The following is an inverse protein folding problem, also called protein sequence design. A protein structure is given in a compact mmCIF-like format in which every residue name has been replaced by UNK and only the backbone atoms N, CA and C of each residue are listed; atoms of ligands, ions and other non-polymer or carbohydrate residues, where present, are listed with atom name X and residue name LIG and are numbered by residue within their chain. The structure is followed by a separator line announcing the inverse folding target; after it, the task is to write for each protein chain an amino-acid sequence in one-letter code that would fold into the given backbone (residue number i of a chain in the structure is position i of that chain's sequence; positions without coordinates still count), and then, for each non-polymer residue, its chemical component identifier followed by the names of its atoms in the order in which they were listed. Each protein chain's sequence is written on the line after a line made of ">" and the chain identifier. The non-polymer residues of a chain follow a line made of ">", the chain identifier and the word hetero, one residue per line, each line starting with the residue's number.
data_IF_305099006758
#
_entry.id   IF_305099006758
#
_cell.length_a   1.000
_cell.length_b   1.000
_cell.length_c   1.000
_cell.angle_alpha   90.00
_cell.angle_beta   90.00
_cell.angle_gamma   90.00
#
_symmetry.space_group_name_H-M   'P 1'
#
loop_
_entity.id
_entity.type
_entity.pdbx_description
1 polymer ?
#
# COMPACT_ATOMS: atom_id res chain seq x y z
N UNK A 1 -8.95 -68.71 -31.57
CA UNK A 1 -9.36 -67.09 -31.36
C UNK A 1 -8.31 -66.36 -30.85
N UNK A 2 -7.22 -66.23 -31.59
CA UNK A 2 -6.31 -64.65 -32.03
C UNK A 2 -5.11 -63.63 -30.65
N UNK A 3 -3.69 -63.98 -31.55
CA UNK A 3 -3.46 -63.03 -31.45
C UNK A 3 -2.85 -62.29 -30.06
N UNK A 4 -1.74 -62.67 -28.98
CA UNK A 4 -0.11 -63.16 -29.10
C UNK A 4 0.30 -61.71 -30.46
N UNK A 5 0.64 -60.79 -29.78
CA UNK A 5 2.05 -59.71 -30.53
C UNK A 5 2.51 -59.03 -29.06
N UNK A 6 3.78 -60.17 -27.69
CA UNK A 6 4.62 -59.51 -27.33
C UNK A 6 5.64 -59.71 -28.26
N UNK A 7 6.86 -59.24 -28.04
CA UNK A 7 8.31 -59.76 -28.41
C UNK A 7 9.04 -58.80 -29.97
N UNK A 8 9.43 -57.73 -29.82
CA UNK A 8 10.29 -57.33 -31.04
C UNK A 8 10.74 -56.05 -30.50
N UNK A 9 12.72 -56.17 -29.98
CA UNK A 9 13.54 -56.66 -30.63
C UNK A 9 15.03 -56.40 -29.36
N UNK A 10 15.37 -57.75 -29.35
CA UNK A 10 16.88 -57.67 -28.63
C UNK A 10 18.18 -56.32 -28.95
N UNK A 11 18.58 -56.41 -27.56
CA UNK A 11 19.51 -55.37 -28.18
C UNK A 11 20.53 -55.53 -28.82
N UNK A 12 21.76 -54.65 -29.79
CA UNK A 12 22.92 -54.54 -29.48
C UNK A 12 22.77 -54.01 -31.05
N UNK A 13 23.56 -52.08 -30.75
CA UNK A 13 24.49 -51.99 -31.06
C UNK A 13 24.81 -50.08 -30.22
N UNK A 14 25.75 -50.41 -30.24
CA UNK A 14 26.93 -48.59 -30.00
C UNK A 14 26.44 -47.87 -31.00
N UNK A 15 25.96 -46.59 -30.18
CA UNK A 15 26.65 -45.77 -31.51
C UNK A 15 26.68 -44.23 -30.50
N UNK A 16 28.14 -43.80 -30.19
CA UNK A 16 28.43 -42.50 -29.16
C UNK A 16 27.18 -41.53 -30.65
N UNK A 17 27.05 -40.54 -29.50
CA UNK A 17 26.85 -39.10 -29.44
C UNK A 17 26.60 -37.92 -28.22
N UNK A 18 27.76 -37.37 -28.21
CA UNK A 18 28.07 -35.99 -27.47
C UNK A 18 27.66 -35.76 -26.34
N UNK A 19 28.05 -35.75 -25.34
CA UNK A 19 28.14 -34.71 -24.21
C UNK A 19 27.37 -33.12 -24.53
N UNK A 20 26.16 -32.92 -24.12
CA UNK A 20 25.69 -31.64 -24.66
C UNK A 20 26.13 -31.42 -22.85
N UNK A 21 26.39 -30.59 -22.19
CA UNK A 21 26.71 -29.88 -21.33
C UNK A 21 25.05 -28.82 -20.76
N UNK A 22 24.47 -28.95 -20.61
CA UNK A 22 23.17 -28.46 -20.29
C UNK A 22 23.39 -26.82 -19.50
N UNK A 23 24.31 -25.91 -19.98
CA UNK A 23 24.42 -24.65 -18.84
C UNK A 23 23.28 -23.96 -19.08
N UNK A 24 22.55 -24.02 -17.63
CA UNK A 24 21.31 -23.10 -17.16
C UNK A 24 21.82 -21.46 -17.79
N UNK A 25 21.46 -21.28 -18.21
CA UNK A 25 21.30 -19.90 -19.44
C UNK A 25 20.44 -18.93 -18.11
N UNK A 26 21.04 -18.39 -16.98
CA UNK A 26 20.19 -17.37 -16.18
C UNK A 26 19.96 -16.06 -17.07
N UNK A 27 18.77 -15.99 -17.75
CA UNK A 27 17.98 -15.24 -18.26
C UNK A 27 18.00 -13.65 -17.57
N UNK A 28 18.86 -13.01 -17.69
CA UNK A 28 18.91 -11.49 -17.13
C UNK A 28 18.05 -11.31 -17.72
N UNK A 29 16.41 -11.23 -17.06
CA UNK A 29 15.31 -10.33 -16.89
C UNK A 29 16.20 -8.87 -16.93
N UNK A 30 16.39 -8.40 -17.63
CA UNK A 30 16.82 -6.80 -18.00
C UNK A 30 15.36 -6.32 -17.28
N UNK A 31 15.13 -5.73 -16.69
CA UNK A 31 14.58 -4.20 -16.33
C UNK A 31 14.62 -3.52 -17.35
N UNK A 32 13.44 -3.43 -18.15
CA UNK A 32 13.30 -2.90 -19.43
C UNK A 32 13.36 -1.19 -19.08
N UNK A 33 14.44 -0.51 -19.10
CA UNK A 33 14.57 0.83 -19.03
C UNK A 33 13.35 1.57 -20.17
N UNK A 34 12.57 2.38 -19.46
CA UNK A 34 11.56 2.46 -20.30
C UNK A 34 12.32 3.75 -20.87
N UNK A 35 11.82 3.72 -22.57
CA UNK A 35 12.21 4.49 -23.74
C UNK A 35 12.78 5.46 -23.62
N UNK A 36 14.10 6.23 -23.06
CA UNK A 36 14.71 7.59 -23.07
C UNK A 36 13.83 8.86 -24.01
N UNK A 37 12.89 9.05 -23.17
CA UNK A 37 12.13 10.12 -24.20
C UNK A 37 13.15 11.33 -24.62
N UNK A 38 13.47 11.45 -25.87
CA UNK A 38 14.01 12.52 -26.17
C UNK A 38 14.33 13.55 -25.75
N UNK A 39 13.11 14.28 -25.34
CA UNK A 39 13.02 15.81 -24.44
C UNK A 39 13.24 15.55 -22.98
N UNK A 40 13.47 14.78 -22.39
CA UNK A 40 13.72 14.29 -21.04
C UNK A 40 14.79 14.36 -20.50
N UNK A 41 15.69 13.85 -21.53
CA UNK A 41 16.93 13.59 -21.74
C UNK A 41 17.54 15.14 -22.02
N UNK A 42 17.03 16.05 -22.78
CA UNK A 42 17.02 17.49 -22.67
C UNK A 42 16.89 18.23 -21.84
N UNK A 43 15.89 18.35 -21.08
CA UNK A 43 15.92 18.88 -19.87
C UNK A 43 16.35 18.68 -18.72
N UNK A 44 17.06 17.60 -18.27
CA UNK A 44 17.37 17.15 -17.34
C UNK A 44 19.41 17.36 -17.66
N UNK A 45 19.44 17.48 -18.84
CA UNK A 45 21.08 17.66 -19.22
C UNK A 45 21.38 19.21 -20.00
N UNK A 46 20.56 19.77 -19.83
CA UNK A 46 20.00 20.88 -19.98
C UNK A 46 20.78 21.68 -18.91
N UNK A 47 20.19 21.29 -17.33
CA UNK A 47 19.77 21.90 -16.59
C UNK A 47 21.27 21.39 -15.49
N UNK A 48 22.18 20.07 -16.56
CA UNK A 48 23.30 20.02 -15.47
C UNK A 48 24.11 21.23 -16.28
N UNK A 49 24.24 21.92 -16.80
CA UNK A 49 25.56 22.69 -17.04
C UNK A 49 24.82 24.75 -17.27
N UNK A 50 23.22 24.52 -16.63
CA UNK A 50 23.14 26.00 -16.39
C UNK A 50 23.44 26.18 -14.75
N UNK A 51 23.09 28.11 -14.90
CA UNK A 51 23.86 28.76 -13.95
C UNK A 51 22.59 28.57 -12.90
N UNK A 52 23.00 28.69 -11.48
CA UNK A 52 21.64 29.14 -10.35
C UNK A 52 21.50 30.44 -10.52
N UNK A 53 20.58 30.35 -9.79
CA UNK A 53 19.97 32.18 -9.90
C UNK A 53 20.75 33.15 -8.47
N UNK A 54 21.27 33.76 -9.36
CA UNK A 54 22.14 35.04 -8.31
C UNK A 54 21.52 36.12 -7.04
N UNK A 55 19.92 35.63 -6.89
CA UNK A 55 19.46 36.35 -6.12
C UNK A 55 18.17 35.02 -5.35
N UNK A 56 18.40 33.67 -5.89
CA UNK A 56 17.71 32.89 -4.89
C UNK A 56 16.36 32.94 -5.22
N UNK A 57 15.21 32.45 -4.48
CA UNK A 57 14.14 32.40 -4.74
C UNK A 57 13.37 34.33 -5.44
N UNK A 58 14.02 35.27 -4.57
CA UNK A 58 13.64 36.66 -5.00
C UNK A 58 13.46 36.65 -6.25
N UNK A 59 14.09 35.49 -7.66
CA UNK A 59 14.22 35.79 -8.81
C UNK A 59 12.96 35.03 -9.30
N UNK A 60 12.36 34.37 -8.61
CA UNK A 60 11.61 33.52 -8.81
C UNK A 60 10.18 34.24 -8.68
N UNK A 61 9.77 34.56 -7.10
CA UNK A 61 8.91 34.99 -6.82
C UNK A 61 8.23 36.58 -7.68
N UNK A 62 9.21 37.00 -8.23
CA UNK A 62 8.31 37.96 -8.78
C UNK A 62 7.41 37.68 -9.45
N UNK A 63 7.22 35.90 -10.54
CA UNK A 63 6.47 35.83 -11.56
C UNK A 63 5.82 34.65 -10.75
N UNK A 64 6.18 33.89 -9.48
CA UNK A 64 5.48 32.88 -9.33
C UNK A 64 5.58 33.82 -7.62
N UNK A 65 4.31 34.61 -7.41
CA UNK A 65 3.67 35.26 -6.29
C UNK A 65 2.21 34.18 -6.14
N UNK A 66 1.56 34.52 -4.73
CA UNK A 66 0.32 34.07 -4.73
C UNK A 66 -0.99 34.38 -5.57
N UNK A 67 -1.32 34.93 -6.66
CA UNK A 67 -1.83 35.53 -7.77
C UNK A 67 -1.22 34.94 -8.97
N UNK A 68 -0.16 34.32 -8.84
CA UNK A 68 0.55 33.72 -10.47
C UNK A 68 -0.59 32.53 -10.76
N UNK A 69 -0.67 31.61 -11.37
CA UNK A 69 -0.98 30.94 -12.40
C UNK A 69 -0.59 29.77 -11.54
N UNK A 70 0.62 29.63 -10.84
CA UNK A 70 1.37 28.28 -10.23
C UNK A 70 1.77 28.82 -8.44
N UNK A 71 0.87 29.34 -8.40
CA UNK A 71 0.94 29.74 -6.38
C UNK A 71 2.39 28.83 -6.56
N UNK A 72 3.72 29.56 -5.65
CA UNK A 72 4.19 28.68 -4.53
C UNK A 72 4.64 29.00 -3.40
N UNK A 73 3.61 29.97 -2.61
CA UNK A 73 3.79 30.95 -1.95
C UNK A 73 3.16 30.20 -0.44
N UNK A 74 2.69 28.90 -0.51
CA UNK A 74 2.85 27.74 0.51
C UNK A 74 3.44 26.87 1.13
N UNK A 75 4.71 26.68 0.36
CA UNK A 75 5.73 26.47 0.56
C UNK A 75 6.37 26.44 1.99
N UNK A 76 5.99 28.29 1.94
CA UNK A 76 6.99 28.67 3.10
C UNK A 76 6.11 28.59 4.52
N UNK A 77 4.96 27.69 4.54
CA UNK A 77 4.19 27.19 5.32
C UNK A 77 4.52 25.66 6.27
N UNK A 78 5.70 25.64 5.45
CA UNK A 78 6.06 23.93 5.72
C UNK A 78 7.23 24.29 6.09
N UNK A 79 7.75 22.98 6.63
CA UNK A 79 9.76 22.72 6.94
C UNK A 79 10.03 23.02 6.29
N UNK A 80 9.83 22.36 4.42
CA UNK A 80 10.66 23.12 3.40
C UNK A 80 10.65 24.45 3.34
N UNK A 81 9.76 25.15 4.03
CA UNK A 81 9.92 26.80 3.75
C UNK A 81 11.02 27.63 4.71
N UNK A 82 11.29 26.49 6.05
CA UNK A 82 12.37 27.06 6.96
C UNK A 82 13.66 27.58 6.66
N UNK A 83 13.98 29.09 6.19
CA UNK A 83 15.36 29.34 5.85
C UNK A 83 16.35 29.35 6.68
N UNK A 84 15.63 28.89 7.96
CA UNK A 84 17.63 29.03 8.95
C UNK A 84 17.27 27.63 9.54
N UNK A 85 16.82 26.67 9.00
CA UNK A 85 17.10 25.39 9.02
C UNK A 85 17.81 24.61 7.37
N UNK A 86 19.27 24.18 7.74
CA UNK A 86 19.95 24.36 7.15
C UNK A 86 19.94 22.74 6.24
N UNK A 87 19.26 21.98 7.06
CA UNK A 87 17.94 20.70 5.84
C UNK A 87 17.21 20.62 5.36
N UNK A 88 16.43 22.24 5.39
CA UNK A 88 15.43 22.60 4.38
C UNK A 88 15.78 22.82 3.28
N UNK A 89 15.06 22.79 1.78
CA UNK A 89 15.61 23.86 0.86
C UNK A 89 15.55 25.10 0.62
N UNK A 90 15.13 25.18 1.52
CA UNK A 90 14.63 27.14 1.59
C UNK A 90 16.05 27.64 2.34
N UNK A 91 17.07 26.90 3.78
CA UNK A 91 18.21 27.36 4.25
C UNK A 91 19.72 26.39 3.20
N UNK A 92 18.89 25.84 1.62
CA UNK A 92 20.16 25.64 0.88
C UNK A 92 20.03 26.54 -0.13
N UNK A 93 19.87 25.87 -1.43
CA UNK A 93 19.25 26.53 -2.94
C UNK A 93 18.08 27.22 -3.46
N UNK A 94 16.78 26.93 -1.80
CA UNK A 94 15.76 27.32 -2.08
C UNK A 94 15.11 26.68 -3.12
N UNK A 95 14.42 27.54 -4.05
CA UNK A 95 13.75 26.68 -5.33
C UNK A 95 14.59 25.94 -5.79
N UNK A 96 15.76 25.80 -5.93
CA UNK A 96 16.66 25.66 -7.10
C UNK A 96 17.07 23.99 -6.54
N UNK A 97 16.67 24.05 -4.89
CA UNK A 97 17.38 22.53 -4.19
C UNK A 97 16.87 21.36 -5.07
N UNK A 98 15.06 21.93 -5.37
CA UNK A 98 14.03 21.04 -6.22
C UNK A 98 13.83 21.15 -7.59
N UNK A 99 13.84 22.56 -8.30
CA UNK A 99 13.76 22.40 -9.25
C UNK A 99 14.68 22.86 -10.50
N UNK A 100 16.35 22.56 -9.92
CA UNK A 100 17.36 22.76 -10.58
C UNK A 100 17.82 24.00 -11.06
N UNK A 101 18.60 24.38 -11.47
CA UNK A 101 19.23 25.86 -11.71
C UNK A 101 18.36 26.69 -12.74
N UNK A 102 18.65 27.94 -12.21
CA UNK A 102 17.27 28.51 -13.22
C UNK A 102 17.43 28.69 -14.82
N UNK A 103 18.60 28.86 -15.28
CA UNK A 103 19.04 28.47 -16.88
C UNK A 103 18.64 30.43 -17.09
N UNK A 104 18.30 30.03 -18.64
CA UNK A 104 17.72 30.87 -18.89
C UNK A 104 16.28 30.98 -18.69
N UNK A 105 15.85 30.36 -18.07
CA UNK A 105 14.15 30.18 -17.43
C UNK A 105 13.72 31.50 -17.23
N UNK A 106 14.57 32.63 -16.16
CA UNK A 106 14.61 33.66 -15.80
C UNK A 106 14.48 35.02 -16.96
N UNK A 107 14.74 34.71 -17.82
CA UNK A 107 15.32 35.31 -18.81
C UNK A 107 14.32 36.56 -19.24
N UNK A 108 14.64 37.70 -18.67
CA UNK A 108 13.55 38.81 -19.07
C UNK A 108 13.20 39.35 -20.14
N UNK A 109 13.47 38.63 -21.44
CA UNK A 109 12.96 38.77 -22.69
C UNK A 109 12.93 37.50 -23.20
N UNK A 110 11.36 37.50 -23.30
CA UNK A 110 11.15 36.06 -24.15
C UNK A 110 9.89 37.07 -25.31
N UNK A 111 10.09 36.58 -26.83
CA UNK A 111 9.63 37.28 -27.54
C UNK A 111 7.87 36.41 -27.47
N UNK A 112 7.30 37.31 -28.03
CA UNK A 112 5.61 36.99 -28.05
C UNK A 112 5.53 35.62 -28.67
N UNK A 113 4.98 34.89 -27.78
CA UNK A 113 4.82 33.55 -28.46
C UNK A 113 5.87 32.89 -27.96
N UNK A 114 7.24 32.61 -27.55
CA UNK A 114 8.10 31.72 -27.23
C UNK A 114 7.88 31.64 -25.89
N UNK A 115 8.03 30.13 -25.58
CA UNK A 115 7.83 29.12 -23.99
C UNK A 115 9.68 29.65 -23.20
N UNK A 116 9.49 29.87 -22.07
CA UNK A 116 10.67 29.94 -21.11
C UNK A 116 10.91 28.75 -20.83
N UNK A 117 12.39 28.42 -20.93
CA UNK A 117 12.95 27.45 -20.88
C UNK A 117 12.28 26.93 -19.83
N UNK A 118 11.80 25.30 -19.98
CA UNK A 118 11.53 24.02 -18.74
C UNK A 118 12.38 24.03 -17.84
N UNK A 119 11.73 24.32 -16.48
CA UNK A 119 12.33 23.60 -15.31
C UNK A 119 11.88 22.55 -15.02
N UNK A 120 12.73 21.58 -13.79
CA UNK A 120 12.53 20.59 -13.43
C UNK A 120 10.95 20.44 -13.18
N UNK A 121 9.94 20.17 -13.23
CA UNK A 121 8.05 20.06 -12.65
C UNK A 121 8.32 18.62 -12.48
N UNK A 122 6.87 18.53 -10.99
CA UNK A 122 7.03 17.08 -10.35
C UNK A 122 5.63 16.86 -11.23
N UNK A 123 4.97 17.17 -12.31
CA UNK A 123 3.44 17.19 -13.32
C UNK A 123 4.10 15.51 -13.90
N UNK A 124 2.37 15.07 -13.83
CA UNK A 124 2.23 13.66 -14.48
C UNK A 124 2.97 13.96 -16.19
N UNK A 125 3.63 13.08 -16.73
CA UNK A 125 3.75 13.26 -18.26
C UNK A 125 4.24 14.27 -18.70
N UNK A 126 5.30 15.02 -17.79
CA UNK A 126 6.34 15.76 -18.62
C UNK A 126 7.43 15.20 -18.96
N UNK A 127 7.30 14.32 -19.38
CA UNK A 127 8.46 13.36 -19.76
C UNK A 127 9.51 13.13 -19.02
N UNK A 128 10.19 13.95 -17.73
CA UNK A 128 11.06 13.39 -16.60
C UNK A 128 10.54 12.20 -16.00
N UNK A 129 11.66 11.27 -16.17
CA UNK A 129 11.00 9.76 -15.27
C UNK A 129 11.30 9.79 -14.01
N UNK A 130 9.83 9.49 -13.69
CA UNK A 130 9.67 9.42 -12.17
C UNK A 130 10.99 8.66 -11.20
N UNK A 131 11.58 8.10 -11.44
CA UNK A 131 12.98 7.84 -10.48
C UNK A 131 13.56 9.08 -10.57
N UNK A 132 14.09 9.99 -11.58
CA UNK A 132 14.62 11.15 -11.63
C UNK A 132 14.04 12.01 -10.45
N UNK A 133 12.59 12.41 -10.77
CA UNK A 133 11.68 13.02 -9.99
C UNK A 133 11.94 12.93 -8.15
N UNK A 134 11.93 11.38 -8.32
CA UNK A 134 11.93 11.02 -7.13
C UNK A 134 13.01 10.42 -6.13
N UNK A 135 14.43 11.00 -6.53
CA UNK A 135 15.61 10.96 -6.36
C UNK A 135 15.79 12.22 -6.19
N UNK A 136 15.41 13.80 -5.91
CA UNK A 136 15.05 14.93 -5.62
C UNK A 136 15.05 14.53 -4.51
N UNK A 137 13.82 14.13 -4.26
CA UNK A 137 13.09 14.05 -2.57
C UNK A 137 14.21 13.21 -2.14
N UNK A 138 14.57 11.79 -2.71
CA UNK A 138 15.21 10.65 -1.92
C UNK A 138 16.81 11.11 -1.64
N UNK A 139 17.45 12.24 -1.73
CA UNK A 139 18.45 12.67 -1.69
C UNK A 139 18.69 13.27 -0.66
N UNK A 140 17.50 14.05 0.83
CA UNK A 140 17.35 14.07 1.69
C UNK A 140 16.41 13.03 2.32
N UNK A 141 15.53 12.50 1.59
CA UNK A 141 14.25 11.48 2.84
C UNK A 141 14.72 10.09 2.82
N UNK A 142 15.79 9.68 2.08
CA UNK A 142 16.22 8.31 2.60
C UNK A 142 16.79 8.02 3.37
N UNK A 143 17.58 8.81 4.10
CA UNK A 143 18.21 8.80 5.62
C UNK A 143 16.54 9.13 6.91
N UNK A 144 15.13 8.85 6.60
CA UNK A 144 14.38 8.94 7.01
C UNK A 144 13.96 7.14 7.13
N UNK A 145 14.93 6.66 8.58
CA UNK A 145 15.18 5.73 9.17
C UNK A 145 14.39 4.29 8.95
N UNK A 146 13.27 4.45 8.36
CA UNK A 146 12.07 3.38 8.42
C UNK A 146 11.33 3.56 7.06
N UNK A 147 11.65 4.15 6.20
CA UNK A 147 11.10 4.37 4.53
C UNK A 147 10.54 2.96 4.00
N UNK A 148 11.70 2.23 3.76
CA UNK A 148 11.43 1.45 3.40
C UNK A 148 11.35 1.27 1.95
N UNK A 149 11.61 2.53 1.21
CA UNK A 149 11.40 2.75 -0.64
C UNK A 149 11.85 2.08 -1.30
N UNK A 150 13.26 1.70 -1.42
CA UNK A 150 13.56 0.93 -2.59
C UNK A 150 13.17 -0.14 -2.47
N UNK A 151 12.45 -0.89 -3.01
CA UNK A 151 11.95 -2.19 -3.50
C UNK A 151 10.58 -2.38 -2.88
N UNK A 152 10.00 -1.16 -2.62
CA UNK A 152 8.72 -0.91 -2.15
C UNK A 152 7.46 -1.38 -3.60
N UNK A 153 6.28 -1.45 -3.03
CA UNK A 153 5.16 -1.94 -4.11
C UNK A 153 4.96 -0.32 -5.18
N UNK A 154 4.98 0.85 -4.13
CA UNK A 154 5.23 1.91 -4.62
C UNK A 154 6.16 2.90 -5.48
N UNK A 155 7.05 2.27 -5.44
CA UNK A 155 8.58 2.42 -6.20
C UNK A 155 8.58 1.65 -7.23
N UNK A 156 8.37 0.36 -7.28
CA UNK A 156 8.39 -0.78 -8.20
C UNK A 156 7.27 -0.20 -9.30
N UNK A 157 6.35 0.37 -9.06
CA UNK A 157 5.01 0.47 -9.96
C UNK A 157 4.75 1.57 -10.30
N UNK A 158 6.33 2.78 -9.95
CA UNK A 158 6.45 4.15 -10.43
C UNK A 158 5.33 5.00 -10.08
N UNK A 159 5.23 5.30 -8.79
CA UNK A 159 4.70 6.20 -8.38
C UNK A 159 5.50 7.10 -7.67
N UNK A 160 5.36 8.38 -8.18
CA UNK A 160 5.99 9.61 -7.46
C UNK A 160 5.62 10.27 -6.58
N UNK A 161 6.26 10.41 -5.61
CA UNK A 161 6.29 11.23 -4.36
C UNK A 161 5.23 12.07 -4.10
N UNK A 162 5.40 13.21 -5.07
CA UNK A 162 4.64 14.31 -5.42
C UNK A 162 3.07 13.32 -6.37
N UNK A 163 2.86 11.86 -6.58
CA UNK A 163 1.63 11.64 -6.60
C UNK A 163 0.53 11.64 -5.08
N UNK A 164 1.05 11.92 -4.20
CA UNK A 164 0.54 11.33 -2.99
C UNK A 164 0.85 12.91 -1.90
N UNK A 165 2.09 13.59 -1.84
CA UNK A 165 2.54 14.26 -1.06
C UNK A 165 2.50 16.05 -2.40
N UNK A 166 1.66 17.13 -1.47
CA UNK A 166 1.62 18.50 -1.78
C UNK A 166 2.51 19.39 -1.67
N UNK A 167 3.45 19.77 -1.83
CA UNK A 167 4.71 20.34 -1.20
C UNK A 167 4.28 22.18 -1.20
N UNK A 168 3.48 22.04 -2.17
CA UNK A 168 2.88 23.73 -2.34
C UNK A 168 1.75 23.88 -1.66
N UNK A 169 1.41 23.07 -0.38
CA UNK A 169 -0.07 23.78 0.16
C UNK A 169 0.95 23.21 1.21
N UNK A 170 -0.16 24.28 2.14
CA UNK A 170 0.24 24.97 3.39
C UNK A 170 0.15 23.49 4.65
N UNK A 171 -0.65 22.88 3.93
CA UNK A 171 -0.92 21.35 4.48
C UNK A 171 -1.07 19.99 3.85
N UNK A 172 -0.24 19.28 4.09
CA UNK A 172 0.03 18.07 2.33
C UNK A 172 -1.34 17.62 2.59
N UNK A 173 -2.34 17.06 2.20
CA UNK A 173 -3.74 16.38 1.82
C UNK A 173 -3.43 14.50 2.59
N UNK A 174 -2.51 13.96 2.31
CA UNK A 174 -1.90 12.78 2.32
C UNK A 174 -1.65 12.69 3.94
N UNK A 175 -1.12 14.12 4.63
CA UNK A 175 -0.78 13.42 6.49
C UNK A 175 -2.17 13.89 7.03
N UNK A 176 -3.23 14.45 6.04
CA UNK A 176 -4.32 14.49 7.04
C UNK A 176 -5.26 13.38 6.84
N UNK A 177 -5.27 12.60 7.92
CA UNK A 177 -6.46 11.46 8.29
C UNK A 177 -7.47 11.55 7.55
N UNK A 178 -8.73 12.31 7.65
CA UNK A 178 -9.72 12.94 6.98
C UNK A 178 -9.43 12.82 5.69
N UNK A 179 -8.30 12.79 4.79
CA UNK A 179 -8.19 12.97 3.41
C UNK A 179 -7.51 12.01 3.18
N UNK A 180 -6.67 11.20 3.95
CA UNK A 180 -5.93 10.08 3.46
C UNK A 180 -7.24 9.09 2.35
N UNK A 181 -7.94 8.90 2.59
CA UNK A 181 -8.97 7.94 2.01
C UNK A 181 -9.06 8.22 0.42
N UNK A 182 -9.28 9.61 0.15
CA UNK A 182 -9.55 10.31 -1.05
C UNK A 182 -8.05 10.08 -2.44
N UNK A 183 -6.96 10.81 -1.68
CA UNK A 183 -5.67 10.17 -1.84
C UNK A 183 -5.81 8.96 -2.50
N UNK A 184 -5.54 8.24 -1.48
CA UNK A 184 -5.41 6.53 -1.62
C UNK A 184 -6.36 5.91 -2.52
N UNK A 185 -7.61 6.70 -1.80
CA UNK A 185 -8.54 5.52 -3.37
C UNK A 185 -8.44 6.29 -4.47
N UNK A 186 -7.98 7.24 -5.24
CA UNK A 186 -7.16 7.69 -6.59
C UNK A 186 -6.93 6.57 -7.66
N UNK A 187 -6.18 5.47 -6.75
CA UNK A 187 -5.97 3.93 -7.16
C UNK A 187 -6.16 2.67 -6.66
N UNK A 188 -6.55 3.16 -5.23
CA UNK A 188 -7.24 1.98 -4.18
C UNK A 188 -8.93 2.24 -3.95
N UNK A 189 -9.44 1.86 -5.35
CA UNK A 189 -11.22 2.22 -5.19
C UNK A 189 -11.58 1.02 -4.65
N UNK A 190 -11.27 -0.34 -4.41
CA UNK A 190 -12.10 -1.05 -4.47
C UNK A 190 -11.94 -1.34 -2.23
N UNK A 191 -10.47 -0.41 -1.92
CA UNK A 191 -10.83 -0.33 -0.18
C UNK A 191 -11.58 1.36 -0.11
N UNK A 192 -11.45 2.34 -0.84
CA UNK A 192 -12.24 2.98 -0.49
C UNK A 192 -14.05 2.91 -0.95
N UNK A 193 -14.61 1.84 -1.25
CA UNK A 193 -15.62 1.32 -1.26
C UNK A 193 -16.06 0.72 0.25
N UNK A 194 -14.83 -0.33 0.31
CA UNK A 194 -14.98 -1.14 1.73
C UNK A 194 -14.81 -0.59 2.83
N UNK A 195 -14.40 0.26 2.58
CA UNK A 195 -14.76 1.40 4.10
C UNK A 195 -16.21 2.46 3.65
N UNK A 196 -16.71 2.23 2.85
CA UNK A 196 -17.88 2.45 3.10
C UNK A 196 -19.06 0.99 3.65
N UNK A 197 -18.53 0.01 3.65
CA UNK A 197 -19.68 -1.26 4.30
C UNK A 197 -20.46 -0.91 5.15
N UNK A 198 -21.28 -2.17 5.76
CA UNK A 198 -21.82 -2.04 6.50
C UNK A 198 -21.38 -1.80 8.40
N UNK A 199 -19.85 -3.15 8.39
CA UNK A 199 -18.98 -2.83 9.65
C UNK A 199 -17.42 -2.94 8.53
N UNK A 200 -16.74 -1.78 9.67
CA UNK A 200 -15.98 -0.97 8.91
C UNK A 200 -15.01 -0.35 10.01
N UNK A 201 -13.40 -0.79 9.95
CA UNK A 201 -12.61 0.53 10.97
C UNK A 201 -13.31 2.25 10.63
N UNK A 202 -13.12 3.08 11.87
CA UNK A 202 -13.57 4.26 11.60
C UNK A 202 -12.80 5.21 10.90
N UNK A 203 -12.93 4.69 9.42
CA UNK A 203 -12.73 5.30 8.27
C UNK A 203 -13.10 6.59 7.87
N UNK A 204 -14.65 5.92 8.09
CA UNK A 204 -15.70 7.18 7.56
C UNK A 204 -15.31 8.66 8.00
N UNK A 205 -14.92 9.36 7.14
CA UNK A 205 -14.00 10.62 7.50
C UNK A 205 -13.15 11.23 7.62
N UNK A 206 -12.13 10.05 8.18
CA UNK A 206 -10.94 9.85 8.58
C UNK A 206 -10.46 10.86 9.25
N UNK A 207 -11.42 10.81 10.59
CA UNK A 207 -11.27 11.70 12.03
C UNK A 207 -10.84 10.97 13.08
N UNK A 208 -10.87 9.85 13.00
CA UNK A 208 -10.14 8.82 13.98
C UNK A 208 -9.03 8.06 13.46
N UNK A 209 -9.15 7.51 12.43
CA UNK A 209 -8.21 6.82 11.75
C UNK A 209 -7.80 6.29 10.21
N UNK A 210 -7.23 6.52 9.93
CA UNK A 210 -6.44 7.09 8.60
C UNK A 210 -5.65 5.95 8.40
N UNK A 211 -5.42 5.55 6.88
CA UNK A 211 -4.96 4.37 6.26
C UNK A 211 -3.70 4.42 6.95
N UNK A 212 -2.89 5.04 6.91
CA UNK A 212 -1.46 5.03 7.83
C UNK A 212 -0.91 4.97 9.17
N UNK A 213 -2.34 4.23 9.97
CA UNK A 213 -2.56 3.62 11.09
C UNK A 213 -2.33 2.31 11.20
N UNK A 214 -2.78 1.61 10.03
CA UNK A 214 -2.26 -0.07 9.56
C UNK A 214 -1.12 -0.03 8.85
N UNK A 215 -0.55 1.19 7.74
CA UNK A 215 0.04 0.44 6.15
C UNK A 215 1.21 1.91 6.78
N UNK A 216 2.53 1.29 6.48
CA UNK A 216 3.66 2.04 5.73
C UNK A 216 3.53 2.04 3.99
N UNK A 217 3.17 3.67 3.41
CA UNK A 217 3.15 3.55 1.97
C UNK A 217 4.11 3.55 1.57
N UNK A 218 5.61 4.30 2.61
CA UNK A 218 7.07 4.21 1.92
C UNK A 218 7.80 2.56 1.77
N UNK A 219 7.05 1.56 2.52
CA UNK A 219 7.40 0.58 2.59
C UNK A 219 7.24 -0.44 3.83
N UNK A 220 7.34 -1.34 3.71
CA UNK A 220 7.43 -2.44 5.51
C UNK A 220 8.20 -3.58 4.84
N UNK A 221 8.89 -4.22 6.25
CA UNK A 221 9.26 -5.32 5.79
C UNK A 221 8.37 -6.93 5.71
N UNK A 222 7.20 -6.09 6.42
CA UNK A 222 5.85 -7.55 6.34
C UNK A 222 4.96 -7.09 4.78
N UNK A 223 4.20 -7.86 4.74
CA UNK A 223 3.15 -8.07 3.72
C UNK A 223 2.33 -6.92 3.57
N UNK A 224 1.71 -6.46 2.46
CA UNK A 224 0.71 -5.93 2.45
C UNK A 224 1.10 -4.50 3.22
N UNK A 225 2.42 -3.92 3.24
CA UNK A 225 3.29 -2.73 3.86
C UNK A 225 2.47 -2.53 5.07
N UNK A 226 2.14 -3.57 5.93
CA UNK A 226 1.74 -3.31 7.03
C UNK A 226 2.68 -2.53 8.06
N UNK A 227 2.36 -1.79 9.10
CA UNK A 227 3.19 -1.08 9.99
C UNK A 227 3.88 -1.87 11.29
N UNK A 228 2.95 -2.81 11.56
CA UNK A 228 3.77 -3.92 12.61
C UNK A 228 4.28 -5.21 11.97
N UNK A 229 5.15 -5.94 12.32
CA UNK A 229 5.88 -7.16 11.87
C UNK A 229 5.28 -7.80 11.55
N UNK A 230 3.99 -8.10 11.68
CA UNK A 230 3.33 -9.16 11.39
C UNK A 230 1.27 -8.51 11.27
N UNK A 231 0.48 -9.41 10.64
CA UNK A 231 -0.82 -8.74 10.47
C UNK A 231 -1.23 -8.92 12.13
N UNK A 232 -1.17 -9.94 12.34
CA UNK A 232 -1.81 -9.58 14.15
C UNK A 232 -0.66 -8.73 14.94
N UNK A 233 0.58 -8.46 15.24
CA UNK A 233 0.98 -7.29 15.44
C UNK A 233 0.40 -5.89 15.14
N UNK A 234 -0.06 -5.97 14.12
CA UNK A 234 -0.48 -4.23 13.63
C UNK A 234 -2.17 -3.89 14.34
N UNK A 235 -2.86 -5.47 14.27
CA UNK A 235 -4.30 -5.46 15.04
C UNK A 235 -3.79 -5.46 16.79
N UNK A 236 -2.53 -5.74 17.35
CA UNK A 236 -2.53 -5.31 18.40
C UNK A 236 -1.93 -4.46 19.03
N UNK A 237 -1.64 -3.47 18.45
CA UNK A 237 -1.48 -2.19 18.38
C UNK A 237 -2.93 -1.14 19.21
N UNK A 238 -3.90 -1.74 18.54
CA UNK A 238 -4.95 -1.05 19.29
C UNK A 238 -5.68 -2.59 19.94
N UNK A 239 -5.73 -3.65 19.40
CA UNK A 239 -6.44 -4.81 20.17
C UNK A 239 -5.88 -5.62 21.17
N UNK A 240 -5.23 -4.62 21.87
CA UNK A 240 -4.03 -5.36 22.71
C UNK A 240 -4.59 -6.72 23.76
N UNK A 241 -6.41 -6.67 24.39
CA UNK A 241 -6.97 -7.49 24.76
C UNK A 241 -6.88 -8.91 23.84
N UNK A 242 -6.66 -8.90 22.48
CA UNK A 242 -6.39 -10.01 21.80
C UNK A 242 -5.14 -10.89 21.90
N UNK A 243 -4.18 -9.99 22.43
CA UNK A 243 -2.56 -10.52 22.29
C UNK A 243 -2.45 -11.27 22.63
N UNK A 244 -2.79 -12.58 23.84
CA UNK A 244 -2.69 -13.82 24.44
C UNK A 244 -0.93 -13.58 24.93
N UNK A 245 -0.22 -14.76 25.53
CA UNK A 245 -1.13 -15.35 25.48
C UNK A 245 -2.50 -16.50 26.25
N UNK A 246 -3.42 -17.03 25.92
CA UNK A 246 -4.83 -17.29 26.57
C UNK A 246 -4.09 -18.77 27.00
N UNK A 247 -4.99 -19.02 28.18
CA UNK A 247 -4.55 -20.84 28.73
C UNK A 247 -5.23 -21.76 27.34
N UNK A 248 -6.51 -21.21 26.43
CA UNK A 248 -6.66 -21.91 25.81
C UNK A 248 -7.07 -20.94 24.77
N UNK A 249 -6.44 -21.08 23.27
CA UNK A 249 -6.40 -20.33 22.35
C UNK A 249 -6.97 -20.97 21.11
N UNK A 250 -7.85 -19.85 20.27
CA UNK A 250 -8.52 -20.28 19.27
C UNK A 250 -7.26 -20.33 17.93
N UNK A 251 -6.94 -21.63 17.36
CA UNK A 251 -5.96 -21.25 16.12
C UNK A 251 -5.59 -20.43 15.57
N UNK A 252 -7.09 -20.12 14.62
CA UNK A 252 -7.01 -18.83 13.38
C UNK A 252 -6.78 -17.71 14.06
N UNK A 253 -6.97 -17.42 15.25
CA UNK A 253 -6.98 -16.02 15.78
C UNK A 253 -5.27 -15.83 16.29
N UNK A 254 -4.68 -16.97 16.76
CA UNK A 254 -3.17 -17.20 16.88
C UNK A 254 -2.30 -16.95 15.56
N UNK A 255 -2.85 -17.38 14.56
CA UNK A 255 -2.23 -17.39 13.28
C UNK A 255 -2.33 -16.36 12.68
N UNK A 256 -3.66 -15.86 12.22
CA UNK A 256 -4.10 -14.31 11.75
C UNK A 256 -5.51 -14.01 11.56
N UNK A 257 -5.38 -12.75 12.11
CA UNK A 257 -6.97 -11.84 12.69
C UNK A 257 -7.60 -12.08 11.49
N UNK A 258 -7.33 -11.68 10.00
CA UNK A 258 -7.56 -11.82 8.89
C UNK A 258 -8.07 -13.17 7.92
N UNK A 259 -8.30 -13.71 8.59
CA UNK A 259 -8.81 -15.39 8.31
C UNK A 259 -10.47 -15.35 8.66
N UNK A 260 -10.84 -14.21 9.65
CA UNK A 260 -11.93 -14.51 9.95
C UNK A 260 -12.67 -12.78 9.28
N UNK A 261 -11.67 -11.69 9.85
CA UNK A 261 -11.89 -10.52 9.65
C UNK A 261 -11.44 -9.64 8.01
N UNK A 262 -12.62 -8.82 7.45
CA UNK A 262 -11.67 -7.80 6.52
C UNK A 262 -11.52 -6.61 7.08
N UNK A 263 -10.20 -6.02 6.92
CA UNK A 263 -10.00 -5.12 8.27
C UNK A 263 -10.13 -3.97 7.12
N UNK A 264 -10.84 -3.86 5.83
CA UNK A 264 -10.78 -3.18 5.17
C UNK A 264 -12.63 -2.79 5.27
N UNK A 265 -13.30 -3.93 5.52
CA UNK A 265 -14.72 -3.52 5.91
C UNK A 265 -15.45 -4.46 5.13
N UNK A 266 -16.52 -5.15 5.88
CA UNK A 266 -17.50 -6.30 5.28
C UNK A 266 -18.52 -5.77 5.62
N UNK A 267 -19.97 -6.48 4.66
CA UNK A 267 -21.31 -6.59 4.94
C UNK A 267 -21.67 -7.36 6.61
N UNK A 268 -21.12 -8.45 6.85
CA UNK A 268 -21.18 -8.69 7.74
C UNK A 268 -20.87 -7.91 9.43
N UNK A 269 -21.24 -8.10 10.36
CA UNK A 269 -20.91 -7.62 11.89
C UNK A 269 -19.99 -8.06 12.15
N UNK A 270 -18.58 -7.13 12.52
CA UNK A 270 -17.52 -7.15 12.92
C UNK A 270 -16.70 -7.25 12.74
N UNK A 271 -16.98 -6.72 10.75
CA UNK A 271 -15.55 -7.26 9.69
C UNK A 271 -15.64 -8.42 9.42
N UNK A 272 -16.70 -9.21 9.40
CA UNK A 272 -16.37 -11.07 9.25
C UNK A 272 -16.63 -11.13 7.95
N UNK A 273 -15.66 -12.06 7.14
CA UNK A 273 -15.66 -12.58 6.17
C UNK A 273 -16.72 -13.20 5.44
N UNK A 274 -17.24 -14.09 6.51
CA UNK A 274 -18.79 -14.53 6.90
C UNK A 274 -19.29 -15.00 7.50
N UNK A 275 -21.00 -14.80 7.37
CA UNK A 275 -21.65 -14.42 8.58
C UNK A 275 -21.61 -16.23 9.25
N UNK A 276 -21.79 -16.18 10.96
CA UNK A 276 -22.06 -17.14 11.35
C UNK A 276 -23.52 -17.85 11.09
N UNK A 277 -23.54 -19.14 11.02
CA UNK A 277 -23.27 -20.43 11.40
C UNK A 277 -21.71 -20.56 10.39
N UNK A 278 -21.91 -20.45 9.28
CA UNK A 278 -20.97 -20.83 8.09
C UNK A 278 -19.43 -20.57 8.63
N UNK A 279 -19.31 -19.53 8.86
CA UNK A 279 -17.59 -19.10 9.22
C UNK A 279 -17.55 -20.20 9.95
N UNK A 280 -18.40 -20.69 11.06
CA UNK A 280 -17.22 -21.34 12.28
C UNK A 280 -17.37 -22.81 11.26
N UNK A 281 -18.63 -23.20 10.31
CA UNK A 281 -18.79 -24.52 10.04
C UNK A 281 -17.52 -24.81 8.78
N UNK A 282 -17.10 -23.50 8.15
CA UNK A 282 -15.58 -23.93 7.40
C UNK A 282 -14.67 -24.88 7.41
N UNK A 283 -14.61 -24.75 9.32
CA UNK A 283 -13.44 -25.52 9.63
C UNK A 283 -14.19 -26.48 10.85
N UNK A 284 -15.18 -26.27 11.60
CA UNK A 284 -15.80 -27.31 12.41
C UNK A 284 -16.74 -27.73 11.69
N UNK A 285 -16.51 -29.15 11.49
CA UNK A 285 -17.36 -30.52 10.59
C UNK A 285 -18.31 -31.21 11.16
N UNK A 286 -17.57 -31.84 12.63
CA UNK A 286 -18.29 -32.91 13.02
C UNK A 286 -18.52 -32.91 14.71
N UNK A 287 -17.45 -31.98 15.70
CA UNK A 287 -17.19 -32.37 16.76
C UNK A 287 -18.40 -31.98 17.58
N UNK A 288 -19.27 -32.57 17.94
CA UNK A 288 -20.42 -32.17 19.30
C UNK A 288 -21.95 -31.88 18.59
N UNK A 289 -21.73 -30.79 17.58
CA UNK A 289 -22.75 -30.58 17.25
C UNK A 289 -23.27 -30.66 15.89
N UNK A 290 -24.17 -31.78 15.05
CA UNK A 290 -24.13 -32.03 13.79
C UNK A 290 -24.14 -30.75 12.89
N UNK A 291 -22.93 -30.75 11.92
CA UNK A 291 -23.07 -29.53 11.35
C UNK A 291 -23.64 -30.13 9.69
N UNK A 292 -24.52 -29.75 10.37
CA UNK A 292 -26.03 -29.98 9.03
C UNK A 292 -26.31 -28.51 8.53
N UNK A 293 -26.75 -28.84 7.07
CA UNK A 293 -27.27 -27.64 6.85
C UNK A 293 -27.91 -26.72 7.61
N UNK A 294 -27.91 -25.50 7.90
CA UNK A 294 -28.98 -24.51 9.06
C UNK A 294 -29.57 -23.62 7.72
N UNK A 295 -30.72 -23.91 7.18
CA UNK A 295 -31.31 -23.41 6.11
C UNK A 295 -32.38 -22.36 6.76
N UNK A 296 -33.51 -21.62 6.14
CA UNK A 296 -34.87 -21.56 6.80
C UNK A 296 -35.73 -22.17 6.87
N UNK A 297 -35.38 -23.51 6.37
CA UNK A 297 -36.38 -24.61 6.79
C UNK A 297 -36.17 -24.80 8.61
N UNK A 298 -35.55 -24.58 8.90
CA UNK A 298 -34.81 -25.15 10.54
C UNK A 298 -35.64 -23.61 11.27
N UNK A 299 -36.35 -22.67 10.40
CA UNK A 299 -37.56 -21.82 11.33
C UNK A 299 -38.44 -21.32 11.15
N UNK A 300 -39.61 -21.42 12.27
CA UNK A 300 -38.79 -21.55 13.26
C UNK A 300 -38.75 -23.29 13.77
N UNK A 301 -38.13 -23.25 14.47
CA UNK A 301 -38.01 -25.23 15.61
C UNK A 301 -39.06 -25.56 15.09
N UNK A 302 -39.26 -26.98 15.08
CA UNK A 302 -40.62 -27.48 14.50
C UNK A 302 -41.45 -27.68 16.31
N UNK A 303 -40.74 -26.96 17.54
CA UNK A 303 -41.34 -26.76 19.02
C UNK A 303 -41.72 -25.13 18.93
N UNK A 304 -42.06 -24.39 17.64
CA UNK A 304 -42.04 -23.07 17.72
C UNK A 304 -40.81 -22.24 18.56
N UNK A 305 -39.75 -22.69 19.16
CA UNK A 305 -38.47 -21.93 19.18
C UNK A 305 -37.54 -21.39 18.74
N UNK A 306 -37.24 -20.34 18.68
CA UNK A 306 -35.85 -19.59 17.89
C UNK A 306 -34.44 -20.46 18.21
N UNK A 307 -34.51 -20.69 16.18
CA UNK A 307 -32.72 -21.26 15.92
C UNK A 307 -31.58 -20.78 17.05
N UNK A 308 -31.09 -21.28 18.26
CA UNK A 308 -30.22 -20.95 18.34
C UNK A 308 -28.65 -21.05 17.49
N UNK A 309 -28.77 -21.83 16.52
CA UNK A 309 -27.64 -21.38 15.26
C UNK A 309 -27.66 -20.33 14.84
N UNK A 310 -29.31 -19.82 13.70
CA UNK A 310 -29.40 -19.01 12.68
C UNK A 310 -30.04 -17.76 13.34
N UNK A 311 -30.34 -17.72 14.39
CA UNK A 311 -30.86 -16.25 15.24
C UNK A 311 -29.71 -16.06 16.58
N UNK A 312 -30.11 -14.58 16.94
CA UNK A 312 -29.29 -14.09 17.48
C UNK A 312 -27.51 -13.31 17.70
N UNK A 313 -26.53 -14.48 18.11
CA UNK A 313 -25.55 -14.61 17.97
C UNK A 313 -25.36 -15.84 17.47
N UNK A 314 -25.48 -17.04 16.97
CA UNK A 314 -25.65 -18.21 16.52
C UNK A 314 -24.26 -19.09 17.18
N UNK A 315 -23.40 -19.18 16.66
CA UNK A 315 -22.68 -20.62 17.71
C UNK A 315 -22.55 -19.80 18.84
N UNK A 316 -21.98 -18.02 19.09
CA UNK A 316 -21.25 -17.25 19.92
C UNK A 316 -22.63 -16.81 20.93
N UNK A 317 -23.65 -17.57 20.88
CA UNK A 317 -24.71 -17.42 22.12
C UNK A 317 -23.92 -18.42 23.07
N UNK A 318 -23.41 -19.49 22.87
CA UNK A 318 -22.96 -20.76 23.95
C UNK A 318 -21.24 -20.63 23.84
N UNK A 319 -20.73 -20.09 22.31
CA UNK A 319 -19.30 -19.96 22.00
C UNK A 319 -18.94 -18.40 22.44
N UNK A 320 -18.82 -17.63 23.75
CA UNK A 320 -18.68 -16.66 23.60
C UNK A 320 -17.22 -16.16 23.40
N UNK A 321 -15.92 -16.88 23.86
CA UNK A 321 -14.59 -16.46 23.85
C UNK A 321 -14.09 -17.34 22.59
N UNK A 322 -14.76 -16.79 21.38
CA UNK A 322 -13.94 -17.00 20.33
C UNK A 322 -12.94 -16.52 19.73
N UNK A 323 -12.18 -15.54 20.64
CA UNK A 323 -10.70 -14.73 20.57
C UNK A 323 -9.82 -15.57 21.78
N UNK A 324 -9.98 -16.62 22.39
CA UNK A 324 -9.57 -17.59 23.13
C UNK A 324 -10.04 -17.24 24.90
N UNK A 325 -9.91 -18.32 25.70
CA UNK A 325 -10.14 -17.86 27.04
C UNK A 325 -8.97 -18.70 28.11
N UNK A 326 -9.23 -17.75 29.19
CA UNK A 326 -7.58 -18.25 30.69
C UNK A 326 -8.89 -18.70 31.99
N UNK A 327 -9.74 -19.63 31.41
CA UNK A 327 -10.80 -19.75 32.33
C UNK A 327 -10.36 -21.48 32.29
N UNK A 328 -10.15 -21.95 33.66
CA UNK A 328 -10.02 -23.31 33.47
C UNK A 328 -10.34 -24.40 32.74
N UNK A 329 -11.61 -24.34 32.77
CA UNK A 329 -12.70 -25.16 31.83
C UNK A 329 -12.87 -24.35 30.04
N UNK A 330 -11.93 -23.74 29.90
CA UNK A 330 -12.42 -22.43 28.55
C UNK A 330 -12.14 -23.29 27.04
N UNK A 331 -11.39 -24.84 27.26
CA UNK A 331 -10.74 -24.92 26.13
C UNK A 331 -11.95 -25.10 24.95
N UNK A 332 -13.22 -24.86 25.71
CA UNK A 332 -14.46 -25.63 24.21
C UNK A 332 -14.74 -23.57 24.22
N UNK A 333 -14.23 -22.54 24.63
CA UNK A 333 -14.35 -21.32 24.28
C UNK A 333 -15.74 -21.03 24.58
N UNK A 334 -16.61 -21.45 25.62
CA UNK A 334 -17.82 -21.50 26.26
C UNK A 334 -17.62 -20.01 27.37
N UNK A 335 -16.50 -19.77 28.22
CA UNK A 335 -16.04 -18.68 29.26
C UNK A 335 -14.67 -18.57 29.04
#
# INVERSE_FOLDING_TARGET
>A
MYKTMLNNVTAAKWKLLAIGLFTVLCANVAFAKQPDDPKTQDILQIKQDAEYSKKGADTCLKCHDEDSKFPVLNIFKTPHGVTADKHSPMGQLQCETCHGPAGNHTDKRISKGEKREDMITFKRGNGIPVAEKNKICSSCHDKMDKSHWAGSVHQTNDVACTDCHQVHAAKDPVQVKSSQIDVCGTCHQSQKLAGKRFSTHPLKNGEQMGCSDCHSQHGSVNQHLLVGVSTNDTCFQCHAEKRGPFAFEHEPVSENCALCHNPHGSNNKAMLVQKAPLLCQSCHSSEGHPSILRDESGLPLPNGSSSAFLLGRSCTNCHSQVHGSNHPSGYRLQR
#
